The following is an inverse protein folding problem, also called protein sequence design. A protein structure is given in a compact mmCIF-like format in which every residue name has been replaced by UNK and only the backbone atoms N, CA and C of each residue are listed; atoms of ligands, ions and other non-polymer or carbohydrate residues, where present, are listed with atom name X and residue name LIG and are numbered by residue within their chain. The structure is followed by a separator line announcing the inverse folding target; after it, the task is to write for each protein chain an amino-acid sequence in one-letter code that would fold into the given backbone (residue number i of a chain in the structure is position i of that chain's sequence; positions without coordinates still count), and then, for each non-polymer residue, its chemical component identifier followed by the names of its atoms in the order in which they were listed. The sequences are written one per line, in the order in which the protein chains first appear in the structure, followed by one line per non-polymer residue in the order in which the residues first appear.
data_IF_110168327325
#
_entry.id   IF_110168327325
#
_cell.length_a   1.000
_cell.length_b   1.000
_cell.length_c   1.000
_cell.angle_alpha   90.00
_cell.angle_beta   90.00
_cell.angle_gamma   90.00
#
_symmetry.space_group_name_H-M   'P 1'
#
loop_
_entity.id
_entity.type
_entity.pdbx_description
1 polymer ?
#
# COMPACT_ATOMS: atom_id res chain seq x y z
N UNK A 1 10.60 40.01 28.57
CA UNK A 1 10.60 40.29 27.52
C UNK A 1 8.76 40.61 26.98
N UNK A 2 9.37 41.27 25.82
CA UNK A 2 7.97 42.49 25.27
C UNK A 2 7.09 41.54 24.60
N UNK A 3 5.42 41.99 24.82
CA UNK A 3 4.25 41.76 24.31
C UNK A 3 4.69 41.39 22.52
N UNK A 4 5.48 42.49 22.10
CA UNK A 4 5.99 43.05 20.45
C UNK A 4 6.38 41.45 20.25
N UNK A 5 7.15 41.16 21.30
CA UNK A 5 8.28 39.64 20.75
C UNK A 5 7.30 38.76 19.95
N UNK A 6 6.18 38.39 21.01
CA UNK A 6 4.94 37.14 20.44
C UNK A 6 4.41 37.59 19.54
N UNK A 7 4.20 38.97 19.02
CA UNK A 7 2.90 39.57 18.12
C UNK A 7 3.52 38.87 16.78
N UNK A 8 5.02 39.51 16.60
CA UNK A 8 5.85 38.98 15.58
C UNK A 8 6.27 37.96 15.11
N UNK A 9 6.38 37.04 16.28
CA UNK A 9 6.25 35.75 15.96
C UNK A 9 5.42 34.87 15.50
N UNK A 10 3.78 35.15 15.92
CA UNK A 10 2.14 34.84 15.25
C UNK A 10 2.43 35.35 13.96
N UNK A 11 2.61 36.48 13.28
CA UNK A 11 2.42 37.03 12.41
C UNK A 11 3.31 36.30 11.46
N UNK A 12 5.06 35.74 11.77
CA UNK A 12 5.76 35.01 10.92
C UNK A 12 5.40 33.14 10.83
N UNK A 13 4.27 32.64 11.81
CA UNK A 13 3.71 31.49 11.88
C UNK A 13 2.49 31.66 11.22
N UNK A 14 1.81 32.80 10.77
CA UNK A 14 0.68 32.77 9.77
C UNK A 14 1.36 32.44 8.51
N UNK A 15 2.24 33.65 8.41
CA UNK A 15 2.80 33.97 6.91
C UNK A 15 3.60 32.12 6.45
N UNK A 16 4.76 31.69 7.52
CA UNK A 16 4.92 29.89 7.49
C UNK A 16 3.87 29.22 6.42
N UNK A 17 2.82 29.29 7.53
CA UNK A 17 1.30 28.25 7.01
C UNK A 17 0.52 28.71 6.09
N UNK A 18 0.80 30.14 5.61
CA UNK A 18 0.05 30.54 4.62
C UNK A 18 1.07 30.49 3.37
N UNK A 19 2.50 30.62 3.10
CA UNK A 19 3.18 30.08 2.33
C UNK A 19 3.47 28.18 1.79
N UNK A 20 2.22 27.77 2.84
CA UNK A 20 1.98 26.36 2.28
C UNK A 20 1.00 26.10 1.50
N UNK A 21 0.30 27.56 1.19
CA UNK A 21 -0.33 27.44 -0.15
C UNK A 21 0.66 27.74 -1.01
N UNK A 22 0.79 25.99 -1.02
CA UNK A 22 1.31 25.32 -2.45
C UNK A 22 -0.03 26.05 -3.76
N UNK A 23 0.66 26.81 -4.42
CA UNK A 23 -0.52 26.44 -5.42
C UNK A 23 0.19 25.13 -6.38
N UNK A 24 -1.02 23.98 -5.68
CA UNK A 24 -1.07 23.16 -6.06
C UNK A 24 -1.75 23.33 -7.53
N UNK A 25 -0.83 23.56 -8.53
CA UNK A 25 -1.04 23.40 -10.11
C UNK A 25 -2.66 22.01 -10.41
N UNK A 26 -3.51 22.67 -10.86
CA UNK A 26 -4.54 21.88 -11.82
C UNK A 26 -3.93 20.86 -12.13
N UNK A 27 -2.69 20.24 -11.99
CA UNK A 27 -2.60 18.74 -12.69
C UNK A 27 -2.34 18.09 -11.69
N UNK A 28 -2.95 18.08 -10.48
CA UNK A 28 -2.49 17.00 -9.47
C UNK A 28 -3.12 16.16 -9.18
N UNK A 29 -4.43 15.70 -10.27
CA UNK A 29 -5.08 14.59 -10.89
C UNK A 29 -5.23 14.89 -11.84
N UNK A 30 -4.80 14.08 -12.85
CA UNK A 30 -4.85 13.98 -14.35
C UNK A 30 -6.43 13.01 -14.46
N UNK A 31 -7.40 13.57 -14.40
CA UNK A 31 -8.39 12.89 -14.67
C UNK A 31 -8.22 11.91 -15.55
N UNK A 32 -7.28 11.41 -16.70
CA UNK A 32 -7.65 10.38 -16.53
C UNK A 32 -6.70 9.09 -16.03
N UNK A 33 -5.59 9.60 -14.98
CA UNK A 33 -5.29 8.83 -14.13
C UNK A 33 -6.60 8.12 -12.98
N UNK A 34 -7.69 8.72 -12.21
CA UNK A 34 -8.65 8.70 -11.97
C UNK A 34 -9.30 7.74 -12.36
N UNK A 35 -9.61 7.71 -13.81
CA UNK A 35 -10.53 7.07 -14.90
C UNK A 35 -9.92 5.66 -14.65
N UNK A 36 -8.41 5.21 -14.75
CA UNK A 36 -7.63 4.06 -14.72
C UNK A 36 -7.60 3.84 -13.41
N UNK A 37 -7.57 4.24 -12.42
CA UNK A 37 -7.74 3.35 -11.23
C UNK A 37 -8.72 3.27 -11.28
N UNK A 38 -10.42 3.88 -11.02
CA UNK A 38 -11.79 3.87 -10.37
C UNK A 38 -12.07 2.13 -11.71
N UNK A 39 -11.52 2.43 -12.75
CA UNK A 39 -11.86 0.61 -13.65
C UNK A 39 -11.57 0.06 -12.73
N UNK A 40 -9.81 0.03 -12.25
CA UNK A 40 -9.30 -0.99 -12.05
C UNK A 40 -10.15 -1.60 -10.41
N UNK A 41 -10.46 -0.77 -9.46
CA UNK A 41 -11.34 -0.81 -8.28
C UNK A 41 -12.61 -1.66 -8.49
N UNK A 42 -13.22 -1.07 -9.89
CA UNK A 42 -14.65 -1.65 -10.51
C UNK A 42 -14.32 -2.98 -10.78
N UNK A 43 -13.32 -3.27 -11.59
CA UNK A 43 -13.00 -4.48 -11.95
C UNK A 43 -12.61 -5.76 -10.33
N UNK A 44 -11.84 -5.65 -10.13
CA UNK A 44 -11.44 -6.12 -8.74
C UNK A 44 -13.14 -6.06 -7.53
N UNK A 45 -13.69 -4.79 -7.61
CA UNK A 45 -15.15 -5.17 -7.21
C UNK A 45 -15.74 -6.37 -7.99
N UNK A 46 -16.22 -6.09 -8.99
CA UNK A 46 -17.07 -7.04 -9.84
C UNK A 46 -16.67 -8.54 -9.23
N UNK A 47 -15.11 -9.09 -9.23
CA UNK A 47 -14.37 -10.24 -9.10
C UNK A 47 -14.65 -10.62 -7.74
N UNK A 48 -14.44 -9.97 -6.74
CA UNK A 48 -14.87 -10.35 -5.37
C UNK A 48 -16.72 -10.92 -4.75
N UNK A 49 -17.60 -9.61 -6.14
CA UNK A 49 -19.09 -9.96 -5.74
C UNK A 49 -19.04 -11.15 -6.42
N UNK A 50 -18.91 -11.64 -7.35
CA UNK A 50 -18.92 -12.78 -8.29
C UNK A 50 -18.29 -13.69 -7.20
N UNK A 51 -17.26 -13.48 -6.85
CA UNK A 51 -16.69 -14.81 -5.92
C UNK A 51 -17.77 -14.85 -4.83
N UNK A 52 -18.20 -14.60 -4.06
CA UNK A 52 -19.04 -14.24 -2.69
C UNK A 52 -20.43 -14.52 -3.37
N UNK A 53 -21.29 -14.40 -4.66
CA UNK A 53 -22.22 -14.16 -5.14
C UNK A 53 -22.92 -13.20 -4.36
N UNK A 54 -22.17 -12.06 -4.54
CA UNK A 54 -23.24 -10.51 -4.06
C UNK A 54 -23.38 -9.84 -4.83
N UNK A 55 -24.45 -8.98 -5.25
CA UNK A 55 -24.90 -8.19 -5.77
C UNK A 55 -23.63 -7.12 -5.94
N UNK A 56 -23.61 -5.84 -6.75
CA UNK A 56 -22.72 -5.30 -7.12
C UNK A 56 -23.20 -3.80 -6.15
N UNK A 57 -24.64 -4.24 -6.40
CA UNK A 57 -25.02 -2.94 -5.59
C UNK A 57 -24.93 -3.05 -3.75
N UNK A 58 -24.51 -4.19 -3.48
CA UNK A 58 -24.25 -4.73 -1.98
C UNK A 58 -22.44 -4.80 -2.01
N UNK A 59 -21.54 -4.24 -2.84
CA UNK A 59 -20.02 -4.30 -2.89
C UNK A 59 -19.32 -4.55 -1.77
N UNK A 60 -19.94 -3.31 -1.17
CA UNK A 60 -19.43 -3.28 0.68
C UNK A 60 -19.38 -4.70 1.31
N UNK A 61 -20.54 -5.86 1.15
CA UNK A 61 -20.42 -6.82 2.10
C UNK A 61 -19.18 -7.87 1.42
N UNK A 62 -19.07 -7.62 -0.01
CA UNK A 62 -18.21 -8.31 -0.74
C UNK A 62 -16.51 -7.79 -0.47
N UNK A 63 -16.35 -6.82 -0.66
CA UNK A 63 -15.23 -6.27 0.30
C UNK A 63 -14.73 -6.55 1.73
N UNK A 64 -16.22 -6.76 2.48
CA UNK A 64 -15.58 -7.18 3.70
C UNK A 64 -15.48 -8.88 4.20
N UNK A 65 -16.26 -9.75 3.36
CA UNK A 65 -16.06 -10.93 3.13
C UNK A 65 -14.80 -11.31 2.45
N UNK A 66 -14.41 -10.49 1.60
CA UNK A 66 -12.52 -11.03 1.28
C UNK A 66 -11.64 -10.40 2.19
N UNK A 67 -12.15 -9.61 2.87
CA UNK A 67 -10.71 -9.35 3.95
C UNK A 67 -10.84 -10.09 5.40
N UNK A 68 -12.19 -10.51 6.01
CA UNK A 68 -12.35 -11.54 6.75
C UNK A 68 -11.79 -13.07 6.47
N UNK A 69 -12.05 -13.18 5.30
CA UNK A 69 -11.35 -14.22 4.47
C UNK A 69 -10.00 -14.19 4.65
N UNK A 70 -9.37 -13.07 4.47
CA UNK A 70 -7.68 -13.25 4.59
C UNK A 70 -7.44 -13.14 6.04
N UNK A 71 -8.27 -12.51 6.99
CA UNK A 71 -7.67 -12.37 8.36
C UNK A 71 -8.00 -14.14 8.66
N UNK A 72 -9.12 -14.89 8.54
CA UNK A 72 -9.51 -16.43 9.53
C UNK A 72 -8.01 -17.40 8.76
N UNK A 73 -7.42 -16.93 7.87
CA UNK A 73 -6.35 -17.65 6.54
C UNK A 73 -4.68 -17.22 7.86
N UNK A 74 -4.63 -15.80 8.07
CA UNK A 74 -3.80 -15.20 8.93
C UNK A 74 -3.70 -15.73 10.16
N UNK A 75 -4.81 -16.62 10.59
CA UNK A 75 -5.36 -16.76 12.08
C UNK A 75 -4.59 -18.58 12.06
N UNK A 76 -4.90 -19.01 11.12
CA UNK A 76 -4.97 -20.52 10.91
C UNK A 76 -3.61 -20.57 10.74
N UNK A 77 -2.66 -19.99 9.95
CA UNK A 77 -1.25 -19.98 9.53
C UNK A 77 -0.60 -19.90 11.15
N UNK A 78 -0.88 -18.56 11.85
CA UNK A 78 -0.35 -18.60 13.06
C UNK A 78 -0.58 -19.62 13.92
N UNK A 79 -1.58 -20.49 13.84
CA UNK A 79 -2.04 -21.96 14.83
C UNK A 79 -1.24 -22.81 14.39
N UNK A 80 -0.69 -22.80 13.09
CA UNK A 80 -0.10 -24.19 12.94
C UNK A 80 1.22 -23.84 12.56
N UNK A 81 2.25 -22.80 13.14
CA UNK A 81 3.31 -22.05 13.23
C UNK A 81 3.27 -21.08 14.39
N UNK A 82 3.42 -21.22 15.14
CA UNK A 82 2.83 -20.26 16.72
C UNK A 82 5.03 -19.75 16.87
N UNK A 83 6.24 -20.63 16.35
CA UNK A 83 7.17 -20.19 16.73
C UNK A 83 7.52 -19.44 15.48
N UNK A 84 6.81 -19.10 14.15
CA UNK A 84 7.22 -18.08 13.08
C UNK A 84 6.54 -16.85 13.12
N UNK A 85 6.70 -16.11 14.44
CA UNK A 85 6.21 -14.97 14.38
C UNK A 85 6.23 -13.78 13.26
N UNK A 86 6.79 -14.01 12.48
CA UNK A 86 7.32 -13.38 10.99
C UNK A 86 6.65 -14.24 9.90
N UNK A 87 5.53 -13.68 9.32
CA UNK A 87 4.57 -14.20 8.15
C UNK A 87 5.08 -13.07 7.16
N UNK A 88 6.31 -14.03 6.42
CA UNK A 88 7.17 -13.78 5.44
C UNK A 88 6.25 -13.13 4.12
N UNK A 89 6.45 -12.02 3.17
CA UNK A 89 5.95 -11.48 2.12
C UNK A 89 5.61 -12.98 1.03
N UNK A 90 6.47 -14.12 1.24
CA UNK A 90 6.02 -15.08 0.74
C UNK A 90 4.89 -16.25 1.01
N UNK A 91 4.52 -15.48 2.56
CA UNK A 91 3.07 -16.69 3.39
C UNK A 91 1.68 -15.46 2.91
N UNK A 92 1.98 -14.21 3.06
CA UNK A 92 0.87 -13.50 2.14
C UNK A 92 0.96 -13.94 0.63
N UNK A 93 1.94 -14.69 -0.05
CA UNK A 93 2.13 -15.01 -1.65
C UNK A 93 1.40 -16.41 -1.41
N UNK A 94 1.70 -17.26 -0.53
CA UNK A 94 0.58 -18.90 -0.23
C UNK A 94 -0.50 -18.34 0.65
N UNK A 95 -1.05 -16.97 1.09
CA UNK A 95 -2.65 -16.85 1.82
C UNK A 95 -3.30 -16.46 0.33
N UNK A 96 -2.70 -16.23 -0.73
CA UNK A 96 -3.24 -15.56 -1.73
C UNK A 96 -3.43 -16.75 -2.43
N UNK A 97 -2.38 -17.69 -2.85
CA UNK A 97 -2.23 -18.88 -3.52
C UNK A 97 -3.00 -19.93 -3.43
N UNK A 98 -2.91 -20.02 -2.28
CA UNK A 98 -3.58 -21.33 -1.98
C UNK A 98 -5.65 -21.15 -1.68
N UNK A 99 -6.05 -19.84 -1.37
CA UNK A 99 -7.32 -19.60 -0.77
C UNK A 99 -8.23 -18.60 -0.77
N UNK A 100 -7.65 -17.73 -1.66
CA UNK A 100 -8.19 -16.46 -1.93
C UNK A 100 -8.80 -15.79 -3.10
N UNK A 101 -8.11 -16.01 -3.98
CA UNK A 101 -8.95 -15.81 -5.20
C UNK A 101 -7.96 -16.74 -6.54
N UNK A 102 -8.71 -18.25 -6.49
CA UNK A 102 -8.23 -19.07 -7.75
C UNK A 102 -7.56 -18.21 -8.90
N UNK A 103 -6.55 -18.78 -9.53
CA UNK A 103 -5.98 -18.71 -11.03
C UNK A 103 -7.18 -17.81 -11.80
N UNK A 104 -8.68 -18.50 -11.99
CA UNK A 104 -9.54 -18.50 -12.94
C UNK A 104 -9.74 -16.71 -12.58
N UNK A 105 -9.15 -15.87 -11.72
CA UNK A 105 -9.78 -14.56 -11.17
C UNK A 105 -8.52 -13.58 -12.37
N UNK A 106 -7.35 -14.30 -12.21
CA UNK A 106 -6.72 -13.80 -12.97
C UNK A 106 -7.02 -13.59 -14.55
N UNK A 107 -7.75 -12.98 -14.97
CA UNK A 107 -8.47 -12.78 -16.74
C UNK A 107 -7.18 -12.15 -17.55
N UNK A 108 -7.75 -12.21 -18.90
CA UNK A 108 -7.15 -11.13 -19.75
C UNK A 108 -7.32 -9.71 -19.40
N UNK A 109 -8.55 -9.42 -19.35
CA UNK A 109 -8.80 -8.20 -18.80
C UNK A 109 -8.04 -7.96 -17.29
N UNK A 110 -7.82 -8.64 -16.48
CA UNK A 110 -6.67 -8.29 -15.07
C UNK A 110 -5.39 -7.88 -15.56
N UNK A 111 -5.00 -9.00 -16.46
CA UNK A 111 -3.68 -8.48 -17.31
C UNK A 111 -3.28 -6.91 -18.19
N UNK A 112 -4.71 -7.33 -18.18
CA UNK A 112 -4.11 -5.57 -19.30
C UNK A 112 -4.49 -4.35 -18.40
N UNK A 113 -5.78 -4.51 -17.24
CA UNK A 113 -5.84 -3.54 -16.28
C UNK A 113 -4.22 -3.16 -15.90
N UNK A 114 -4.05 -4.37 -15.16
CA UNK A 114 -2.11 -4.22 -14.54
C UNK A 114 -1.17 -3.61 -15.91
N UNK A 115 -1.22 -4.44 -16.97
CA UNK A 115 -0.12 -3.58 -17.72
C UNK A 115 -0.55 -2.27 -18.07
N UNK A 116 -1.52 -1.24 -18.26
CA UNK A 116 -2.21 -0.31 -18.16
C UNK A 116 -1.84 0.58 -17.01
N UNK A 117 -1.81 0.21 -15.80
CA UNK A 117 -1.80 0.15 -14.36
C UNK A 117 -0.13 0.58 -14.88
N UNK A 118 0.98 -0.33 -15.19
CA UNK A 118 2.76 -0.06 -15.40
C UNK A 118 2.60 1.00 -16.02
N UNK A 119 2.33 1.20 -17.34
CA UNK A 119 2.51 1.97 -18.01
C UNK A 119 1.82 3.29 -18.02
N UNK A 120 1.04 3.73 -17.30
CA UNK A 120 0.83 5.33 -16.88
C UNK A 120 0.65 5.61 -15.54
N UNK A 121 0.41 4.67 -14.68
CA UNK A 121 -0.11 4.57 -13.81
C UNK A 121 1.33 4.92 -12.64
N UNK A 122 2.30 3.99 -13.52
CA UNK A 122 3.77 3.62 -12.24
C UNK A 122 4.23 4.69 -11.28
N UNK A 123 4.30 6.23 -11.88
CA UNK A 123 4.82 6.99 -10.67
C UNK A 123 3.79 7.95 -10.21
N UNK A 124 2.70 7.54 -10.31
CA UNK A 124 1.41 7.67 -9.83
C UNK A 124 0.65 7.11 -8.37
N UNK A 125 1.15 5.65 -8.34
CA UNK A 125 0.26 4.62 -7.81
C UNK A 125 1.73 3.64 -7.20
N UNK A 126 2.91 3.39 -8.35
CA UNK A 126 3.79 2.52 -7.74
C UNK A 126 4.87 3.32 -7.74
N UNK A 127 6.15 2.67 -7.18
CA UNK A 127 7.32 3.34 -6.82
C UNK A 127 7.99 1.66 -6.44
N UNK A 128 9.50 1.52 -7.08
CA UNK A 128 10.34 0.75 -6.87
C UNK A 128 10.96 0.57 -5.46
N UNK A 129 10.96 -0.85 -4.45
CA UNK A 129 11.50 -0.76 -3.28
C UNK A 129 12.26 -0.40 -3.30
N UNK A 130 13.91 0.03 -4.36
CA UNK A 130 14.90 1.19 -3.90
C UNK A 130 14.12 2.75 -3.42
N UNK A 131 13.58 2.60 -4.50
CA UNK A 131 13.32 4.45 -3.97
C UNK A 131 12.55 4.32 -2.99
N UNK A 132 11.67 3.54 -2.99
CA UNK A 132 11.23 3.35 -1.36
C UNK A 132 11.76 3.68 0.23
N UNK A 133 12.62 2.76 -0.37
CA UNK A 133 13.54 2.20 1.27
C UNK A 133 14.65 3.75 1.21
N UNK A 134 15.44 4.14 0.14
CA UNK A 134 15.59 5.40 -0.45
C UNK A 134 14.99 6.78 0.34
N UNK A 135 13.99 6.86 0.11
CA UNK A 135 12.79 7.89 1.22
C UNK A 135 12.84 7.68 2.67
N UNK A 136 13.09 6.37 3.08
CA UNK A 136 13.00 6.13 4.61
C UNK A 136 15.02 7.03 5.01
N UNK A 137 15.54 6.90 4.22
CA UNK A 137 16.68 6.65 4.50
C UNK A 137 17.57 5.63 4.98
N UNK A 138 17.43 4.70 4.20
CA UNK A 138 17.82 3.19 3.94
C UNK A 138 18.66 3.61 2.83
N UNK A 139 20.44 3.03 3.23
CA UNK A 139 21.39 2.86 2.50
C UNK A 139 21.08 1.41 2.09
N UNK A 140 21.58 1.16 0.89
CA UNK A 140 21.68 -0.63 -0.24
C UNK A 140 22.93 -1.19 0.56
N UNK A 141 23.13 -2.24 0.30
CA UNK A 141 24.52 -2.99 0.88
C UNK A 141 25.78 -2.38 -0.14
N UNK A 142 25.38 -2.43 -1.34
CA UNK A 142 26.15 -1.62 -2.38
C UNK A 142 26.58 0.09 -1.93
N UNK A 143 25.58 0.45 -1.34
CA UNK A 143 25.61 1.69 -0.87
C UNK A 143 26.48 2.04 1.00
N UNK A 144 27.02 0.62 1.08
CA UNK A 144 27.63 0.58 2.79
C UNK A 144 29.14 0.80 2.83
N UNK A 145 29.87 1.08 3.32
CA UNK A 145 31.16 1.26 3.24
C UNK A 145 31.80 -0.09 3.96
N UNK A 146 32.79 -0.66 3.02
CA UNK A 146 33.45 -2.09 3.38
C UNK A 146 33.57 -2.37 4.96
N UNK A 147 34.34 -1.65 5.89
CA UNK A 147 34.13 -1.56 7.27
C UNK A 147 33.16 -1.88 7.58
N UNK A 148 31.82 -1.45 7.57
CA UNK A 148 30.78 -1.51 7.82
C UNK A 148 30.45 -3.37 7.44
N UNK A 149 30.35 -3.25 6.32
CA UNK A 149 29.94 -4.99 6.41
C UNK A 149 30.52 -5.84 6.87
N UNK A 150 32.18 -5.93 6.68
CA UNK A 150 32.74 -6.48 7.22
C UNK A 150 32.45 -7.11 8.88
N UNK A 151 31.75 -6.18 9.25
CA UNK A 151 31.56 -5.97 11.25
C UNK A 151 29.73 -6.95 11.26
N UNK A 152 29.00 -7.35 10.34
CA UNK A 152 27.82 -7.35 9.76
C UNK A 152 27.82 -8.97 10.36
N UNK A 153 27.10 -9.39 10.92
CA UNK A 153 27.11 -10.94 11.72
C UNK A 153 25.95 -11.34 10.06
N UNK A 154 26.44 -12.94 9.88
CA UNK A 154 25.52 -13.56 8.81
C UNK A 154 24.51 -12.79 8.22
N UNK A 155 23.01 -13.24 8.96
CA UNK A 155 21.92 -12.69 9.56
C UNK A 155 21.62 -11.42 8.77
N UNK A 156 21.89 -10.77 9.42
CA UNK A 156 22.30 -9.06 8.73
C UNK A 156 22.64 -8.86 7.14
N UNK A 157 24.00 -9.78 7.06
CA UNK A 157 24.09 -9.52 5.62
C UNK A 157 23.15 -9.90 4.37
N UNK A 158 22.62 -11.51 4.98
CA UNK A 158 21.87 -12.18 4.07
C UNK A 158 20.55 -11.08 4.33
N UNK A 159 20.15 -10.48 4.80
CA UNK A 159 19.12 -9.84 4.96
C UNK A 159 19.23 -8.30 4.41
N UNK A 160 19.84 -7.96 3.97
CA UNK A 160 20.49 -6.91 3.44
C UNK A 160 21.05 -7.55 1.80
N UNK A 161 21.34 -8.98 1.31
CA UNK A 161 21.58 -9.23 0.20
C UNK A 161 19.77 -9.58 -0.66
N UNK A 162 19.06 -10.08 0.59
CA UNK A 162 17.66 -10.17 0.20
C UNK A 162 16.76 -8.99 -0.59
N UNK A 163 17.47 -7.86 0.23
CA UNK A 163 16.64 -7.02 0.09
C UNK A 163 17.09 -6.04 -1.37
N UNK A 164 18.19 -5.60 -1.72
CA UNK A 164 18.76 -5.76 -2.74
C UNK A 164 18.63 -6.40 -4.01
N UNK A 165 18.10 -7.95 -4.27
CA UNK A 165 17.60 -8.75 -5.10
C UNK A 165 16.49 -8.07 -5.48
N UNK A 166 15.21 -7.56 -4.24
CA UNK A 166 14.05 -7.01 -4.67
C UNK A 166 14.15 -5.58 -5.01
N UNK A 167 14.94 -4.55 -5.23
CA UNK A 167 15.13 -3.56 -5.56
C UNK A 167 14.06 -3.02 -6.34
N UNK A 168 14.04 -3.87 -7.71
CA UNK A 168 13.14 -3.80 -8.83
C UNK A 168 11.17 -3.72 -8.82
N UNK A 169 11.41 -4.71 -7.38
CA UNK A 169 9.64 -4.75 -7.60
C UNK A 169 9.53 -3.61 -6.93
N UNK A 170 7.81 -3.49 -7.53
CA UNK A 170 6.86 -2.32 -7.29
C UNK A 170 6.21 -2.58 -6.30
N UNK A 171 5.88 -1.75 -5.29
CA UNK A 171 5.44 -1.52 -4.26
C UNK A 171 4.73 -0.53 -4.48
N UNK A 172 3.26 -0.13 -3.06
CA UNK A 172 2.37 0.69 -3.21
C UNK A 172 3.31 2.32 -3.04
N UNK A 173 3.17 3.42 -3.65
CA UNK A 173 4.01 4.93 -3.65
C UNK A 173 2.76 5.41 -1.94
N UNK A 174 3.25 5.48 -1.00
CA UNK A 174 3.20 6.01 0.63
C UNK A 174 3.47 7.39 0.27
N UNK A 175 4.27 7.67 -0.16
CA UNK A 175 5.08 9.11 -0.49
C UNK A 175 4.38 10.23 -0.42
N UNK A 176 3.55 10.41 -1.89
CA UNK A 176 2.93 10.79 -3.12
C UNK A 176 1.93 11.30 -3.35
N UNK A 177 1.40 12.11 -4.35
CA UNK A 177 -0.16 12.44 -4.65
C UNK A 177 -1.36 11.61 -4.17
N UNK A 178 -0.94 10.18 -4.55
CA UNK A 178 -1.62 8.93 -4.62
C UNK A 178 -2.17 8.90 -3.07
N UNK A 179 -1.28 8.51 -2.21
CA UNK A 179 -1.11 8.26 -1.08
C UNK A 179 -1.71 9.71 0.39
N UNK A 180 -1.52 10.64 -0.21
CA UNK A 180 -2.44 11.73 -0.18
C UNK A 180 -3.99 12.09 -0.50
N UNK A 181 -4.00 11.81 -1.52
CA UNK A 181 -5.88 11.73 -2.03
C UNK A 181 -6.45 10.32 -1.04
N UNK A 182 -5.69 8.98 -1.00
CA UNK A 182 -5.99 8.27 -0.03
C UNK A 182 -6.77 8.79 1.21
N UNK A 183 -5.69 9.99 1.83
CA UNK A 183 -5.85 10.30 3.34
C UNK A 183 -6.59 11.30 3.33
N UNK A 184 -6.59 12.30 2.25
CA UNK A 184 -7.75 13.32 2.51
C UNK A 184 -9.02 12.87 2.17
N UNK A 185 -9.57 11.81 1.70
CA UNK A 185 -10.77 11.07 0.97
C UNK A 185 -11.13 9.88 2.17
N UNK A 186 -10.42 9.63 2.66
CA UNK A 186 -10.92 8.57 3.72
C UNK A 186 -12.04 9.12 4.74
N UNK A 187 -12.87 8.43 5.24
CA UNK A 187 -12.92 9.38 6.63
C UNK A 187 -12.56 8.36 8.05
N UNK A 188 -12.00 7.69 7.98
CA UNK A 188 -11.47 6.40 8.76
C UNK A 188 -9.98 6.21 8.97
N UNK A 189 -10.26 7.26 10.34
CA UNK A 189 -8.64 7.52 10.78
C UNK A 189 -7.39 6.24 10.67
N UNK A 190 -7.96 4.85 11.79
CA UNK A 190 -7.19 4.08 11.10
C UNK A 190 -6.60 3.45 9.87
N UNK A 191 -7.41 4.15 8.86
CA UNK A 191 -6.60 4.13 7.51
C UNK A 191 -5.72 5.20 7.28
N UNK A 192 -6.02 6.31 7.74
CA UNK A 192 -5.15 7.43 7.65
C UNK A 192 -4.02 7.00 8.44
N UNK A 193 -3.78 6.57 9.68
CA UNK A 193 -2.84 6.15 10.18
C UNK A 193 -2.15 5.12 9.71
N UNK A 194 -2.61 4.18 9.35
CA UNK A 194 -1.96 3.02 8.46
C UNK A 194 -0.92 3.50 7.44
N UNK A 195 -1.67 4.50 6.40
CA UNK A 195 -0.76 4.91 5.38
C UNK A 195 0.04 5.82 5.68
N UNK A 196 0.26 6.41 7.02
CA UNK A 196 0.96 7.71 7.57
C UNK A 196 1.94 6.47 8.18
N UNK A 197 1.86 5.10 8.61
CA UNK A 197 2.85 4.32 9.00
C UNK A 197 3.42 3.81 8.27
N UNK A 198 3.16 3.60 6.88
CA UNK A 198 3.76 2.89 5.90
C UNK A 198 4.61 4.04 5.20
N UNK A 199 4.32 5.28 5.36
CA UNK A 199 5.69 6.51 4.96
C UNK A 199 6.66 6.36 5.65
N UNK A 200 6.61 5.73 6.92
CA UNK A 200 7.68 5.78 8.06
C UNK A 200 8.45 4.40 8.06
N UNK A 201 7.41 3.42 8.44
CA UNK A 201 7.80 1.80 8.63
C UNK A 201 8.13 1.26 7.26
N UNK A 202 9.21 0.51 7.06
CA UNK A 202 10.26 -0.26 6.27
C UNK A 202 9.28 -2.06 5.88
N UNK A 203 8.41 -2.32 7.07
CA UNK A 203 7.69 -3.25 7.43
C UNK A 203 6.25 -2.95 7.04
N UNK A 204 6.16 -3.01 5.30
CA UNK A 204 4.29 -3.31 4.81
C UNK A 204 4.22 -4.74 5.06
N UNK A 205 4.32 -5.41 6.63
CA UNK A 205 3.70 -6.70 6.96
C UNK A 205 2.83 -6.83 6.52
N UNK A 206 2.21 -7.91 5.78
CA UNK A 206 1.00 -8.52 5.90
C UNK A 206 0.06 -8.52 7.29
N UNK A 207 0.94 -8.59 8.33
CA UNK A 207 -0.17 -8.41 9.38
C UNK A 207 -0.09 -6.89 10.26
N UNK A 208 0.67 -6.03 9.35
CA UNK A 208 -0.04 -4.11 9.81
C UNK A 208 -0.91 -4.32 8.77
N UNK A 209 -1.01 -4.45 7.95
CA UNK A 209 -2.26 -4.30 6.72
C UNK A 209 -3.47 -5.01 7.32
N UNK A 210 -3.68 -6.54 7.75
CA UNK A 210 -4.60 -7.68 8.42
C UNK A 210 -5.32 -6.56 9.31
N UNK A 211 -4.65 -5.97 10.29
CA UNK A 211 -4.22 -5.59 12.23
C UNK A 211 -5.22 -3.96 11.42
N UNK A 212 -5.14 -2.96 10.24
CA UNK A 212 -5.94 -1.99 10.06
C UNK A 212 -7.39 -2.48 9.42
N UNK A 213 -7.05 -3.56 8.75
CA UNK A 213 -8.50 -3.38 7.80
C UNK A 213 -9.87 -4.57 8.69
N UNK A 214 -8.93 -5.09 10.14
CA UNK A 214 -9.83 -5.90 11.21
C UNK A 214 -10.68 -5.22 11.79
N UNK A 215 -10.53 -4.05 12.21
CA UNK A 215 -11.62 -3.22 12.70
C UNK A 215 -12.78 -2.71 11.92
N UNK A 216 -12.43 -2.62 10.30
CA UNK A 216 -13.30 -1.85 9.27
C UNK A 216 -14.62 -2.37 9.52
N UNK A 217 -15.82 -1.37 9.66
CA UNK A 217 -16.94 -1.93 9.61
C UNK A 217 -17.42 -2.03 8.42
N UNK A 218 -18.56 -2.73 8.19
CA UNK A 218 -19.36 -2.47 7.21
C UNK A 218 -19.69 -1.18 6.48
N UNK A 219 -19.97 -0.18 7.30
CA UNK A 219 -20.41 1.20 6.24
C UNK A 219 -18.79 1.42 5.75
N UNK A 220 -17.74 1.28 6.31
CA UNK A 220 -16.32 1.88 5.74
C UNK A 220 -16.07 1.43 5.04
N UNK A 221 -16.32 0.07 4.42
CA UNK A 221 -16.20 -0.23 2.74
C UNK A 221 -17.31 0.30 1.69
N UNK A 222 -18.19 1.44 2.61
CA UNK A 222 -18.89 2.06 1.47
C UNK A 222 -17.86 3.26 1.18
N UNK A 223 -17.18 3.68 1.48
CA UNK A 223 -15.94 4.90 1.20
C UNK A 223 -14.94 3.90 -0.48
N UNK A 224 -14.76 5.03 -1.08
CA UNK A 224 -14.21 4.76 -2.32
C UNK A 224 -12.87 5.09 -2.16
N UNK A 225 -12.24 5.50 -0.95
CA UNK A 225 -10.91 5.72 -0.64
C UNK A 225 -10.27 4.34 0.30
N UNK A 226 -11.06 3.76 0.87
CA UNK A 226 -10.81 2.17 1.61
C UNK A 226 -11.22 1.39 0.63
N UNK A 227 -12.51 1.41 -0.60
CA UNK A 227 -12.46 -0.19 -1.59
C UNK A 227 -10.59 0.40 -2.82
N UNK A 228 -10.42 1.57 -2.63
CA UNK A 228 -8.70 1.76 -3.60
C UNK A 228 -8.12 1.26 -2.92
N UNK A 229 -8.13 1.55 -1.32
CA UNK A 229 -6.69 1.29 -0.53
C UNK A 229 -6.50 -0.75 -0.69
N UNK A 230 -7.64 -0.84 -0.23
CA UNK A 230 -7.69 -2.92 -0.20
C UNK A 230 -7.55 -3.09 -1.49
N UNK A 231 -7.94 -2.96 -2.96
CA UNK A 231 -7.76 -3.29 -4.34
C UNK A 231 -6.04 -3.32 -3.91
N UNK A 232 -5.44 -2.14 -4.15
CA UNK A 232 -4.42 -1.79 -4.71
C UNK A 232 -3.11 -2.33 -3.58
N UNK A 233 -3.46 -2.54 -2.30
CA UNK A 233 -2.13 -3.45 -1.18
C UNK A 233 -2.64 -4.46 -1.20
N UNK A 234 -3.73 -5.14 -1.41
CA UNK A 234 -4.48 -6.71 -1.68
C UNK A 234 -4.22 -7.38 -2.24
N UNK A 235 -4.58 -6.81 -3.75
CA UNK A 235 -4.94 -7.48 -5.06
C UNK A 235 -4.23 -6.88 -5.99
N UNK A 236 -3.82 -5.82 -5.97
CA UNK A 236 -3.12 -5.64 -7.55
C UNK A 236 -1.40 -5.85 -6.73
N UNK A 237 -1.05 -5.35 -5.86
CA UNK A 237 0.61 -5.34 -5.32
C UNK A 237 0.85 -7.19 -5.15
N UNK A 238 -0.45 -8.00 -4.57
CA UNK A 238 -0.18 -9.17 -5.01
C UNK A 238 0.61 -9.62 -6.79
N UNK A 239 -0.84 -9.68 -7.25
CA UNK A 239 -0.71 -10.10 -8.87
C UNK A 239 0.66 -9.18 -9.63
N UNK A 240 1.28 -7.45 -9.02
CA UNK A 240 2.35 -6.96 -9.46
C UNK A 240 3.47 -7.99 -9.32
N UNK A 241 3.61 -8.46 -7.95
CA UNK A 241 4.85 -9.25 -7.70
C UNK A 241 5.35 -10.75 -8.62
N UNK A 242 4.10 -10.93 -9.50
CA UNK A 242 3.96 -11.98 -10.23
C UNK A 242 4.24 -11.93 -11.45
N UNK A 243 4.29 -10.77 -12.22
CA UNK A 243 3.94 -10.74 -13.56
C UNK A 243 5.38 -9.97 -13.71
N UNK A 244 6.44 -10.75 -14.62
CA UNK A 244 7.35 -10.70 -14.80
C UNK A 244 7.22 -9.16 -16.50
N UNK A 245 7.60 -8.14 -15.96
CA UNK A 245 7.64 -6.97 -16.74
C UNK A 245 8.65 -7.10 -17.60
N UNK A 246 8.80 -7.85 -18.97
CA UNK A 246 9.93 -7.31 -20.15
C UNK A 246 10.18 -5.93 -20.15
#
# INVERSE_FOLDING_TARGET
MSKTLNIVFLILFIQITKAQNLNINDNMYSTKNLYDIDNMVDHFEGIICNKYNIDKSDSHLAYKKYVNALNDNLNFIKAKSPEKTYINQNTLKDLFYNNTLDSTYITKKTIELLLTSHRKLKNYVWIKNKENRARKGFKSLSELDSSVIKKMNTVTLNWYKEQEKNNSNLVLNHFDKFSEKLILETNHKDITDLIITFREEPDHSPQTIAYALIDLKENDFKNQAIKTFVAFELYYAYINSHISYE
#
